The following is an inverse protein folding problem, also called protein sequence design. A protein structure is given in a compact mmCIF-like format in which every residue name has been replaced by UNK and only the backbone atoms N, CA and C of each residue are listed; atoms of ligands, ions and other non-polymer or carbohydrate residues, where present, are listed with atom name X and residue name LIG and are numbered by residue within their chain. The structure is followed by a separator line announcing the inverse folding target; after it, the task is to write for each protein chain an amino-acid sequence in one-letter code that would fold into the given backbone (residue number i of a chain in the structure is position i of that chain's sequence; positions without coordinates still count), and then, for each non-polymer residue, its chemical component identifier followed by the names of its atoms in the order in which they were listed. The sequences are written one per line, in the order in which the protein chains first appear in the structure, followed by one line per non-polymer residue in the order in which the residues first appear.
data_IF_702757916705
#
_entry.id   IF_702757916705
#
_cell.length_a   1.000
_cell.length_b   1.000
_cell.length_c   1.000
_cell.angle_alpha   90.00
_cell.angle_beta   90.00
_cell.angle_gamma   90.00
#
_symmetry.space_group_name_H-M   'P 1'
#
loop_
_entity.id
_entity.type
_entity.pdbx_description
1 polymer ?
#
# COMPACT_ATOMS: atom_id res chain seq x y z
N UNK A 1 -6.41 -4.74 96.34
CA UNK A 1 -6.39 -5.62 97.57
C UNK A 1 -5.26 -6.54 96.58
N UNK A 2 -3.86 -6.91 98.09
CA UNK A 2 -3.16 -8.06 98.35
C UNK A 2 -2.32 -8.25 97.02
N UNK A 3 -0.98 -8.61 96.67
CA UNK A 3 0.28 -8.47 97.33
C UNK A 3 0.72 -9.74 97.58
N UNK A 4 1.69 -10.05 96.91
CA UNK A 4 2.62 -11.13 97.92
C UNK A 4 3.03 -12.14 97.22
N UNK A 5 4.58 -12.57 96.59
CA UNK A 5 5.58 -12.84 96.77
C UNK A 5 5.96 -14.42 95.83
N UNK A 6 6.99 -14.20 95.29
CA UNK A 6 8.19 -14.81 94.84
C UNK A 6 8.24 -16.01 95.61
N UNK A 7 9.11 -17.32 95.42
CA UNK A 7 10.06 -17.85 95.84
C UNK A 7 11.50 -18.66 94.70
N UNK A 8 12.33 -18.21 95.76
CA UNK A 8 13.62 -18.50 94.67
C UNK A 8 14.48 -20.12 95.32
N UNK A 9 15.36 -20.35 94.46
CA UNK A 9 16.38 -21.20 94.85
C UNK A 9 17.28 -21.26 93.58
N UNK A 10 18.99 -21.11 93.32
CA UNK A 10 19.99 -21.12 93.81
C UNK A 10 20.19 -22.61 93.88
N UNK A 11 21.59 -22.91 92.06
CA UNK A 11 23.34 -22.77 92.91
C UNK A 11 24.05 -22.45 91.54
N UNK A 12 25.27 -21.99 91.66
CA UNK A 12 25.95 -21.95 91.09
C UNK A 12 26.98 -23.12 91.36
N UNK A 13 28.68 -23.25 90.64
CA UNK A 13 29.04 -22.33 89.28
C UNK A 13 30.20 -23.13 88.97
N UNK A 14 31.36 -23.38 88.30
CA UNK A 14 32.92 -23.28 87.53
C UNK A 14 32.76 -23.15 86.38
N UNK A 15 33.42 -21.90 85.88
CA UNK A 15 35.47 -21.74 85.89
C UNK A 15 36.30 -22.18 84.39
N UNK A 16 36.54 -21.22 83.53
CA UNK A 16 37.81 -21.25 83.18
C UNK A 16 38.57 -20.22 82.01
N UNK A 17 39.39 -19.82 82.68
CA UNK A 17 39.96 -18.58 81.88
C UNK A 17 41.46 -19.09 80.85
N UNK A 18 42.32 -18.32 80.34
CA UNK A 18 42.39 -17.49 79.20
C UNK A 18 43.17 -17.79 78.43
N UNK A 19 43.43 -16.81 77.41
CA UNK A 19 44.73 -16.05 76.96
C UNK A 19 45.02 -16.84 75.34
N UNK A 20 45.10 -15.81 74.25
CA UNK A 20 45.93 -15.92 73.20
C UNK A 20 45.85 -15.11 72.30
N UNK A 21 47.27 -14.38 71.88
CA UNK A 21 47.23 -13.22 71.19
C UNK A 21 47.09 -12.96 69.34
N UNK A 22 47.05 -12.13 68.76
CA UNK A 22 47.58 -11.78 67.62
C UNK A 22 46.80 -12.64 66.51
N UNK A 23 46.24 -11.82 65.29
CA UNK A 23 46.62 -11.64 64.17
C UNK A 23 45.77 -10.69 63.60
N UNK A 24 46.56 -9.57 62.69
CA UNK A 24 46.08 -8.61 61.94
C UNK A 24 44.64 -8.92 60.82
N UNK A 25 43.84 -8.88 61.38
CA UNK A 25 42.64 -8.86 59.96
C UNK A 25 42.50 -7.89 58.81
N UNK A 26 43.10 -7.81 57.64
CA UNK A 26 43.45 -7.28 56.21
C UNK A 26 42.03 -7.34 55.96
N UNK A 27 41.40 -6.30 55.86
CA UNK A 27 40.08 -6.41 55.23
C UNK A 27 39.94 -6.56 53.68
N UNK A 28 39.05 -7.40 53.61
CA UNK A 28 38.75 -8.29 52.42
C UNK A 28 38.29 -6.97 50.88
N UNK A 29 39.64 -6.51 50.51
CA UNK A 29 38.96 -5.65 49.38
C UNK A 29 38.68 -6.88 48.41
N UNK A 30 38.60 -7.84 47.86
CA UNK A 30 38.57 -9.01 47.02
C UNK A 30 36.79 -9.59 46.55
N UNK A 31 35.68 -8.81 47.48
CA UNK A 31 34.64 -9.18 47.40
C UNK A 31 33.82 -8.11 46.38
N UNK A 32 34.28 -6.96 46.51
CA UNK A 32 33.47 -5.76 45.90
C UNK A 32 33.73 -5.77 43.95
N UNK A 33 35.05 -6.66 43.78
CA UNK A 33 35.44 -6.15 42.38
C UNK A 33 34.76 -6.96 41.76
N UNK A 34 34.41 -8.54 42.51
CA UNK A 34 33.57 -9.53 41.49
C UNK A 34 32.50 -9.73 41.39
N UNK A 35 31.85 -8.97 42.07
CA UNK A 35 30.23 -8.15 42.24
C UNK A 35 30.29 -7.34 41.11
N UNK A 36 30.80 -6.61 41.22
CA UNK A 36 31.07 -5.65 40.13
C UNK A 36 31.10 -6.23 38.83
N UNK A 37 31.98 -6.96 38.86
CA UNK A 37 32.15 -7.25 37.09
C UNK A 37 31.30 -8.64 36.82
N UNK A 38 30.46 -9.11 37.35
CA UNK A 38 29.07 -9.87 37.22
C UNK A 38 27.91 -9.04 36.41
N UNK A 39 27.74 -7.90 38.01
CA UNK A 39 26.73 -7.06 37.62
C UNK A 39 27.00 -6.40 35.99
N UNK A 40 28.54 -5.68 36.53
CA UNK A 40 28.47 -5.32 34.65
C UNK A 40 28.36 -5.78 33.06
N UNK A 41 28.96 -7.57 33.83
CA UNK A 41 28.82 -8.52 32.69
C UNK A 41 27.30 -8.78 32.43
N UNK A 42 26.42 -9.03 33.69
CA UNK A 42 24.75 -9.05 33.33
C UNK A 42 24.10 -8.09 32.77
N UNK A 43 24.78 -6.47 33.48
CA UNK A 43 24.55 -5.80 32.25
C UNK A 43 24.53 -5.09 30.78
N UNK A 44 25.53 -5.95 30.69
CA UNK A 44 25.94 -5.70 29.30
C UNK A 44 25.20 -6.95 28.64
N UNK A 45 25.42 -7.96 29.08
CA UNK A 45 24.42 -8.57 28.72
C UNK A 45 22.90 -8.79 28.41
N UNK A 46 22.35 -8.09 29.21
CA UNK A 46 20.91 -7.51 28.92
C UNK A 46 20.70 -6.46 28.05
N UNK A 47 21.86 -5.39 27.97
CA UNK A 47 21.38 -4.44 26.96
C UNK A 47 21.68 -4.77 25.76
N UNK A 48 22.75 -5.68 25.80
CA UNK A 48 23.25 -6.91 24.16
C UNK A 48 22.16 -7.12 23.33
N UNK A 49 20.81 -8.06 24.66
CA UNK A 49 19.95 -8.91 24.42
C UNK A 49 19.24 -7.78 23.90
N UNK A 50 18.70 -6.54 24.76
CA UNK A 50 17.93 -5.12 24.42
C UNK A 50 18.05 -4.68 22.79
N UNK A 51 19.38 -4.57 22.86
CA UNK A 51 19.93 -3.98 21.66
C UNK A 51 19.81 -4.86 20.31
N UNK A 52 20.11 -6.37 20.15
CA UNK A 52 19.15 -7.08 19.32
C UNK A 52 18.46 -7.35 19.06
N UNK A 53 16.97 -7.27 19.94
CA UNK A 53 16.10 -7.25 20.31
C UNK A 53 15.25 -6.00 19.32
N UNK A 54 16.09 -4.99 19.93
CA UNK A 54 15.58 -3.82 18.83
C UNK A 54 16.04 -3.49 17.41
N UNK A 55 17.08 -4.62 17.39
CA UNK A 55 17.64 -4.17 15.94
C UNK A 55 16.80 -5.39 15.31
N UNK A 56 16.49 -6.19 15.63
CA UNK A 56 15.68 -7.62 14.79
C UNK A 56 14.05 -6.20 14.59
N UNK A 57 13.77 -6.16 15.38
CA UNK A 57 12.25 -5.44 15.66
C UNK A 57 12.26 -4.27 14.48
N UNK A 58 13.12 -3.43 14.14
CA UNK A 58 13.95 -2.32 13.59
C UNK A 58 13.94 -3.14 11.93
N UNK A 59 14.87 -4.26 11.89
CA UNK A 59 14.80 -4.70 10.30
C UNK A 59 13.45 -5.13 9.59
N UNK A 60 12.72 -6.09 10.70
CA UNK A 60 11.49 -6.36 10.64
C UNK A 60 10.29 -5.37 9.73
N UNK A 61 10.52 -3.89 10.69
CA UNK A 61 9.37 -3.18 10.70
C UNK A 61 10.01 -1.93 9.61
N UNK A 62 11.62 -1.83 9.18
CA UNK A 62 11.81 -1.48 8.10
C UNK A 62 11.69 -2.43 7.11
N UNK A 63 11.51 -3.40 6.71
CA UNK A 63 11.29 -4.41 5.78
C UNK A 63 9.81 -4.80 4.93
N UNK A 64 8.84 -4.65 5.84
CA UNK A 64 7.51 -4.71 5.74
C UNK A 64 6.99 -3.83 4.08
N UNK A 65 7.42 -2.72 4.21
CA UNK A 65 7.27 -1.93 2.76
C UNK A 65 8.04 -2.22 1.92
N UNK A 66 8.62 -3.03 1.78
CA UNK A 66 10.01 -2.77 0.83
C UNK A 66 10.33 -4.40 -0.03
N UNK A 67 9.10 -5.41 0.82
CA UNK A 67 9.36 -6.87 0.58
C UNK A 67 8.00 -6.52 -0.31
N UNK A 68 7.95 -6.81 -1.81
CA UNK A 68 6.76 -7.39 -2.35
C UNK A 68 6.07 -8.51 -1.59
N UNK A 69 4.50 -7.87 -1.64
CA UNK A 69 2.97 -8.65 -1.19
C UNK A 69 2.66 -9.58 -2.15
N UNK A 70 3.16 -9.63 -3.46
CA UNK A 70 1.91 -9.96 -4.55
C UNK A 70 1.76 -11.90 -4.08
N UNK A 71 2.08 -12.39 -3.13
CA UNK A 71 2.19 -13.67 -3.25
C UNK A 71 1.90 -14.01 -1.55
N UNK A 72 1.27 -12.92 -0.54
CA UNK A 72 0.87 -13.67 0.46
C UNK A 72 -1.05 -13.65 0.37
N UNK A 73 -1.50 -14.71 0.51
CA UNK A 73 -2.76 -14.77 0.87
C UNK A 73 -3.35 -13.91 1.28
N UNK A 74 -3.75 -12.78 0.97
CA UNK A 74 -4.33 -11.57 2.30
C UNK A 74 -5.00 -12.16 3.18
N UNK A 75 -5.03 -11.72 4.07
CA UNK A 75 -5.71 -12.74 5.05
C UNK A 75 -7.16 -11.80 4.95
N UNK A 76 -7.94 -12.81 5.16
CA UNK A 76 -9.74 -12.21 5.29
C UNK A 76 -9.68 -11.43 6.26
N UNK A 77 -10.05 -10.14 5.48
CA UNK A 77 -10.22 -8.88 6.30
C UNK A 77 -11.88 -8.59 6.15
N UNK A 78 -12.83 -10.05 5.89
CA UNK A 78 -13.92 -9.58 6.05
C UNK A 78 -14.69 -11.34 6.27
N UNK A 79 -15.83 -11.13 6.68
CA UNK A 79 -16.44 -12.51 6.91
C UNK A 79 -17.89 -12.51 6.38
N UNK A 80 -17.93 -13.30 5.55
CA UNK A 80 -19.64 -13.31 5.08
C UNK A 80 -20.45 -14.45 5.90
N UNK A 81 -21.49 -13.67 6.43
CA UNK A 81 -22.30 -14.21 7.58
C UNK A 81 -23.95 -14.96 6.70
N UNK A 82 -23.99 -14.78 5.53
CA UNK A 82 -25.14 -15.41 4.98
C UNK A 82 -25.09 -14.83 3.51
N UNK A 83 -25.65 -15.39 2.76
CA UNK A 83 -25.14 -15.75 0.93
C UNK A 83 -27.08 -16.03 0.56
N UNK A 84 -27.59 -15.09 0.37
CA UNK A 84 -28.75 -14.98 -0.60
C UNK A 84 -28.89 -14.63 -2.30
N UNK A 85 -29.72 -15.15 -2.84
CA UNK A 85 -29.71 -14.73 -4.12
C UNK A 85 -29.68 -13.12 -4.60
N UNK A 86 -30.09 -12.28 -3.69
CA UNK A 86 -30.17 -10.75 -4.10
C UNK A 86 -29.64 -10.15 -3.09
N UNK A 87 -28.67 -11.13 -2.10
CA UNK A 87 -27.78 -9.89 -1.29
C UNK A 87 -27.17 -10.97 -0.73
N UNK A 88 -25.79 -10.47 -0.02
CA UNK A 88 -25.15 -10.88 1.25
C UNK A 88 -25.18 -10.38 2.43
N UNK A 89 -24.88 -11.08 3.73
CA UNK A 89 -24.69 -10.65 5.09
C UNK A 89 -23.38 -10.40 5.70
N UNK A 90 -22.44 -9.48 5.46
CA UNK A 90 -21.07 -9.35 5.60
C UNK A 90 -21.46 -9.15 7.30
N UNK A 91 -19.73 -9.41 8.00
CA UNK A 91 -19.61 -8.69 9.02
C UNK A 91 -19.58 -6.95 8.71
N UNK A 92 -20.43 -6.67 9.79
CA UNK A 92 -20.09 -5.11 10.06
C UNK A 92 -18.75 -4.50 9.88
N UNK A 93 -17.89 -4.34 9.65
CA UNK A 93 -16.17 -3.65 9.50
C UNK A 93 -16.74 -2.67 9.17
N UNK A 94 -15.80 -1.57 9.23
CA UNK A 94 -15.88 -0.13 8.59
C UNK A 94 -15.83 -0.76 7.15
N UNK A 95 -15.13 -1.05 5.91
CA UNK A 95 -15.13 -1.04 4.81
C UNK A 95 -16.52 -1.85 4.70
N UNK A 96 -16.93 -3.04 5.38
CA UNK A 96 -18.59 -3.02 4.72
C UNK A 96 -19.69 -2.10 4.67
N UNK A 97 -19.40 -1.57 5.95
CA UNK A 97 -20.32 -0.22 6.50
C UNK A 97 -20.39 0.99 5.35
N UNK A 98 -19.73 0.74 4.56
CA UNK A 98 -19.14 2.26 3.52
C UNK A 98 -20.08 1.88 2.29
N UNK A 99 -20.69 3.08 1.85
CA UNK A 99 -21.57 3.53 0.39
C UNK A 99 -20.73 3.20 -0.33
N UNK A 100 -21.27 2.83 -1.53
CA UNK A 100 -20.89 2.46 -3.12
C UNK A 100 -21.12 0.55 -3.35
N UNK A 101 -19.66 0.23 -4.11
CA UNK A 101 -19.88 -0.99 -4.12
C UNK A 101 -19.04 -1.40 -3.65
N UNK A 102 -18.31 -3.42 -3.60
CA UNK A 102 -17.40 -4.25 -2.83
C UNK A 102 -17.41 -4.92 -3.43
N UNK A 103 -16.16 -5.66 -4.03
CA UNK A 103 -16.15 -6.69 -4.28
C UNK A 103 -15.62 -7.81 -2.92
N UNK A 104 -15.87 -9.13 -3.53
CA UNK A 104 -15.80 -9.74 -2.54
C UNK A 104 -14.91 -10.97 -2.98
N UNK A 105 -13.66 -11.55 -2.59
CA UNK A 105 -13.17 -12.59 -3.14
C UNK A 105 -12.65 -13.80 -1.81
N UNK A 106 -12.90 -15.14 -2.48
CA UNK A 106 -12.70 -16.29 -1.67
C UNK A 106 -11.43 -17.16 -1.96
N UNK A 107 -11.15 -18.30 -1.42
CA UNK A 107 -10.41 -19.33 -1.96
C UNK A 107 -9.43 -18.68 -3.17
N UNK A 108 -8.89 -18.25 -2.87
CA UNK A 108 -7.51 -17.50 -3.52
C UNK A 108 -8.09 -16.55 -4.87
N UNK A 109 -9.48 -17.00 -5.32
CA UNK A 109 -9.88 -15.87 -6.19
C UNK A 109 -10.71 -17.04 -7.16
N UNK A 110 -11.34 -18.10 -6.34
CA UNK A 110 -11.96 -19.16 -7.04
C UNK A 110 -13.50 -19.21 -7.08
N UNK A 111 -14.16 -18.06 -6.15
CA UNK A 111 -15.40 -17.61 -5.97
C UNK A 111 -14.91 -15.80 -5.78
N UNK A 112 -15.11 -14.99 -6.80
CA UNK A 112 -15.30 -13.76 -6.60
C UNK A 112 -17.07 -13.09 -6.86
N UNK A 113 -17.21 -12.22 -6.26
CA UNK A 113 -18.72 -11.42 -6.77
C UNK A 113 -18.82 -9.99 -6.49
N UNK A 114 -19.60 -9.36 -7.11
CA UNK A 114 -19.54 -7.81 -7.25
C UNK A 114 -20.99 -7.67 -6.16
N UNK A 115 -20.75 -6.64 -5.56
CA UNK A 115 -21.93 -6.18 -4.03
C UNK A 115 -21.73 -4.91 -4.80
N UNK A 116 -23.45 -4.03 -4.20
CA UNK A 116 -23.53 -2.93 -4.69
C UNK A 116 -24.00 -2.47 -3.10
N UNK A 117 -24.76 -1.45 -3.32
CA UNK A 117 -25.22 -0.90 -1.76
C UNK A 117 -25.59 -0.95 -0.68
N UNK A 118 -25.89 -1.00 0.40
CA UNK A 118 -26.07 -1.27 1.49
C UNK A 118 -27.52 -0.99 1.76
N UNK A 119 -27.96 -2.38 1.75
CA UNK A 119 -29.45 -2.41 2.08
C UNK A 119 -29.63 -2.29 3.45
N UNK A 120 -29.09 -2.54 4.55
CA UNK A 120 -29.61 -2.53 6.15
C UNK A 120 -28.31 -3.15 7.00
N UNK A 121 -28.82 -3.02 8.20
CA UNK A 121 -28.65 -4.19 8.89
C UNK A 121 -29.36 -5.14 9.66
N UNK A 122 -28.90 -6.16 9.70
CA UNK A 122 -29.86 -7.73 9.85
C UNK A 122 -29.51 -7.29 11.18
N UNK A 123 -28.29 -7.44 11.35
CA UNK A 123 -28.09 -7.21 13.18
C UNK A 123 -27.31 -6.00 13.47
N UNK A 124 -26.83 -5.63 14.78
CA UNK A 124 -25.90 -5.00 15.50
C UNK A 124 -24.01 -5.01 14.71
N UNK A 125 -23.79 -6.39 14.21
CA UNK A 125 -23.02 -6.72 14.03
C UNK A 125 -22.52 -6.92 12.76
N UNK A 126 -23.85 -7.10 11.65
CA UNK A 126 -23.56 -7.30 10.53
C UNK A 126 -24.76 -6.19 9.52
N UNK A 127 -24.16 -6.27 8.14
CA UNK A 127 -24.35 -5.28 6.86
C UNK A 127 -24.94 -6.60 5.84
N UNK A 128 -26.05 -5.61 5.62
CA UNK A 128 -26.50 -6.54 4.15
C UNK A 128 -26.70 -5.93 2.76
N UNK A 129 -25.39 -6.31 1.87
CA UNK A 129 -24.96 -5.44 0.66
C UNK A 129 -26.03 -6.33 -0.74
N UNK A 130 -26.52 -5.39 -1.95
CA UNK A 130 -27.25 -6.08 -2.79
C UNK A 130 -25.96 -6.70 -3.82
N UNK A 131 -26.09 -8.13 -4.23
CA UNK A 131 -25.30 -8.86 -4.76
C UNK A 131 -26.00 -8.73 -6.21
N UNK A 132 -24.41 -7.98 -6.56
CA UNK A 132 -24.78 -7.45 -8.29
C UNK A 132 -24.76 -8.62 -9.24
N UNK A 133 -23.42 -9.55 -8.87
CA UNK A 133 -23.04 -9.94 -9.55
C UNK A 133 -22.19 -11.28 -9.33
N UNK A 134 -22.00 -12.15 -9.90
CA UNK A 134 -21.04 -13.13 -9.55
C UNK A 134 -20.13 -13.80 -10.90
N UNK A 135 -18.55 -13.57 -10.69
CA UNK A 135 -17.88 -13.49 -11.84
C UNK A 135 -17.13 -14.57 -12.59
N UNK A 136 -17.33 -15.46 -11.08
CA UNK A 136 -16.49 -16.56 -11.42
C UNK A 136 -17.38 -17.97 -10.92
N UNK A 137 -17.28 -19.46 -11.60
CA UNK A 137 -18.37 -20.71 -12.03
C UNK A 137 -18.28 -20.78 -10.14
N UNK A 138 -17.74 -20.46 -9.10
CA UNK A 138 -17.67 -21.50 -7.89
C UNK A 138 -18.53 -20.27 -7.16
N UNK A 139 -19.32 -20.94 -6.29
CA UNK A 139 -20.33 -19.90 -5.83
C UNK A 139 -19.77 -19.02 -4.44
N UNK A 140 -20.15 -17.95 -4.11
CA UNK A 140 -20.06 -17.62 -2.61
C UNK A 140 -20.40 -18.33 -1.67
N UNK A 141 -19.07 -18.85 -0.93
CA UNK A 141 -19.85 -19.38 0.53
C UNK A 141 -19.52 -19.02 2.16
N UNK A 142 -20.57 -18.96 2.47
CA UNK A 142 -20.50 -18.77 4.60
C UNK A 142 -19.12 -18.70 4.97
N UNK A 143 -18.00 -17.63 5.44
CA UNK A 143 -16.98 -17.83 5.88
C UNK A 143 -16.10 -16.89 5.53
N UNK A 144 -14.62 -17.13 5.99
CA UNK A 144 -13.59 -16.21 5.49
C UNK A 144 -13.84 -15.39 4.19
N UNK A 145 -13.48 -14.37 3.83
CA UNK A 145 -13.36 -13.31 2.46
C UNK A 145 -12.54 -12.50 2.72
N UNK A 146 -11.84 -12.14 1.45
CA UNK A 146 -11.04 -11.00 1.05
C UNK A 146 -11.84 -9.95 0.36
N UNK A 147 -11.76 -8.97 0.94
CA UNK A 147 -12.26 -7.70 0.17
C UNK A 147 -11.49 -6.97 -1.07
N UNK A 148 -12.02 -7.01 -2.12
CA UNK A 148 -11.30 -6.47 -3.23
C UNK A 148 -11.58 -5.14 -3.78
N UNK A 149 -10.85 -4.46 -3.42
CA UNK A 149 -10.88 -2.64 -4.58
C UNK A 149 -10.88 -2.71 -5.99
N UNK A 150 -10.70 -3.55 -6.27
CA UNK A 150 -10.53 -3.40 -7.38
C UNK A 150 -11.95 -3.77 -8.31
N UNK A 151 -12.54 -4.14 -7.69
CA UNK A 151 -14.07 -4.69 -7.71
C UNK A 151 -14.76 -5.30 -9.30
N UNK A 152 -13.32 -5.33 -10.37
CA UNK A 152 -13.86 -6.20 -11.28
C UNK A 152 -12.29 -7.09 -11.43
N UNK A 153 -13.03 -8.43 -12.13
CA UNK A 153 -12.09 -9.35 -11.66
C UNK A 153 -11.52 -10.05 -13.48
N UNK A 154 -10.56 -10.75 -13.85
CA UNK A 154 -9.97 -11.22 -15.02
C UNK A 154 -8.55 -10.17 -15.64
N UNK A 155 -9.41 -9.72 -16.54
CA UNK A 155 -8.27 -8.93 -17.82
C UNK A 155 -9.05 -8.38 -18.49
N UNK A 156 -8.62 -7.17 -19.40
CA UNK A 156 -9.51 -6.46 -19.71
C UNK A 156 -10.72 -7.37 -21.10
N UNK A 157 -9.95 -8.26 -21.80
CA UNK A 157 -10.67 -8.76 -22.28
C UNK A 157 -12.15 -9.50 -21.83
N UNK A 158 -11.91 -10.35 -20.54
CA UNK A 158 -12.68 -10.68 -19.79
C UNK A 158 -13.59 -10.05 -18.78
N UNK A 159 -13.27 -9.14 -18.49
CA UNK A 159 -13.74 -8.46 -17.16
C UNK A 159 -14.90 -7.46 -18.20
N UNK A 160 -14.30 -6.70 -19.90
CA UNK A 160 -14.86 -5.51 -20.28
C UNK A 160 -15.12 -6.18 -22.03
N UNK A 161 -14.86 -7.05 -22.25
CA UNK A 161 -14.81 -7.37 -23.60
C UNK A 161 -14.03 -6.65 -24.38
N UNK A 162 -12.91 -5.70 -24.03
CA UNK A 162 -12.18 -4.68 -24.82
C UNK A 162 -10.82 -5.80 -25.58
N UNK A 163 -10.96 -5.66 -26.64
CA UNK A 163 -9.54 -5.86 -27.79
C UNK A 163 -8.10 -5.82 -26.63
N UNK A 164 -7.72 -7.00 -26.41
CA UNK A 164 -6.33 -6.69 -25.72
C UNK A 164 -5.25 -7.46 -25.93
N UNK A 165 -3.78 -7.28 -26.18
CA UNK A 165 -2.89 -7.48 -26.65
C UNK A 165 -1.85 -8.10 -25.14
N UNK A 166 -1.48 -9.05 -24.70
CA UNK A 166 -0.28 -8.88 -23.91
C UNK A 166 0.82 -8.63 -24.62
N UNK A 167 1.50 -7.94 -23.89
CA UNK A 167 3.04 -6.99 -25.00
C UNK A 167 4.02 -7.47 -23.97
N UNK A 168 5.19 -7.72 -23.64
CA UNK A 168 6.94 -7.66 -23.14
C UNK A 168 7.48 -6.32 -23.23
N UNK A 169 7.78 -5.54 -22.66
CA UNK A 169 8.70 -4.09 -22.41
C UNK A 169 10.18 -4.87 -21.70
N UNK A 170 10.56 -4.38 -22.35
CA UNK A 170 12.20 -4.28 -22.39
C UNK A 170 12.63 -3.12 -20.92
N UNK A 171 12.19 -3.57 -19.64
CA UNK A 171 13.05 -2.58 -18.62
C UNK A 171 15.00 -3.09 -18.23
N UNK A 172 15.50 -1.96 -17.50
CA UNK A 172 16.73 -1.90 -17.40
C UNK A 172 17.17 -3.49 -16.12
N UNK A 173 15.57 -4.21 -15.61
CA UNK A 173 15.70 -5.34 -14.78
C UNK A 173 15.68 -6.72 -15.49
N UNK A 174 15.03 -6.21 -16.66
CA UNK A 174 14.65 -7.42 -17.68
C UNK A 174 12.98 -7.73 -18.43
N UNK A 175 12.88 -7.97 -19.04
CA UNK A 175 11.44 -8.19 -19.21
C UNK A 175 10.06 -7.74 -18.33
N UNK A 176 9.05 -7.58 -19.09
CA UNK A 176 8.23 -6.90 -17.99
C UNK A 176 6.42 -7.01 -18.86
N UNK A 177 5.45 -7.82 -18.68
CA UNK A 177 4.68 -7.99 -19.24
C UNK A 177 3.33 -6.79 -18.92
N UNK A 178 2.78 -6.52 -20.39
CA UNK A 178 1.88 -5.43 -19.99
C UNK A 178 0.27 -5.79 -20.76
N UNK A 179 -0.50 -5.53 -20.44
CA UNK A 179 -1.49 -5.09 -21.52
C UNK A 179 -1.72 -4.21 -22.14
N UNK A 180 -1.83 -4.09 -23.29
CA UNK A 180 -1.97 -3.27 -24.69
C UNK A 180 -3.47 -3.20 -24.78
N UNK A 181 -4.30 -1.93 -24.83
CA UNK A 181 -5.94 -2.16 -24.65
C UNK A 181 -5.87 -0.98 -26.14
N UNK A 182 -6.39 -1.03 -27.29
CA UNK A 182 -6.42 0.18 -28.07
C UNK A 182 -7.53 0.97 -27.75
N UNK A 183 -7.50 2.05 -27.87
CA UNK A 183 -9.19 3.10 -27.94
C UNK A 183 -10.12 3.03 -28.61
N UNK A 184 -11.37 3.34 -28.66
CA UNK A 184 -12.16 2.85 -29.38
C UNK A 184 -12.14 4.04 -30.48
N UNK A 185 -12.20 4.10 -31.80
CA UNK A 185 -11.70 4.50 -33.16
C UNK A 185 -11.29 3.86 -34.19
N UNK A 186 -11.78 4.18 -35.10
CA UNK A 186 -10.69 4.17 -36.33
C UNK A 186 -9.06 4.27 -35.98
N UNK A 187 -7.99 3.17 -36.59
CA UNK A 187 -6.79 3.73 -35.98
C UNK A 187 -6.05 4.82 -36.66
N UNK A 188 -6.83 5.47 -37.62
CA UNK A 188 -6.49 6.82 -38.60
C UNK A 188 -7.37 7.65 -37.95
N UNK A 189 -7.89 7.57 -36.41
CA UNK A 189 -8.29 9.08 -35.58
C UNK A 189 -7.38 8.62 -34.62
N UNK A 190 -6.08 9.66 -34.12
CA UNK A 190 -5.36 9.85 -33.29
C UNK A 190 -5.06 8.68 -32.49
N UNK A 191 -4.74 7.66 -32.82
CA UNK A 191 -4.39 6.21 -32.35
C UNK A 191 -2.68 6.67 -31.42
N UNK A 192 -2.21 7.74 -31.88
CA UNK A 192 -1.07 8.53 -31.14
C UNK A 192 -1.41 9.15 -29.61
N UNK A 193 -2.28 8.93 -29.40
CA UNK A 193 -2.31 9.54 -27.59
C UNK A 193 -2.80 8.19 -26.70
N UNK A 194 -1.65 7.67 -25.87
CA UNK A 194 -1.80 6.52 -25.03
C UNK A 194 -1.63 6.94 -23.29
N UNK A 195 -2.12 6.59 -23.05
CA UNK A 195 -2.40 6.30 -21.24
C UNK A 195 -1.68 5.51 -20.72
N UNK A 196 -0.58 5.57 -19.92
CA UNK A 196 0.60 4.67 -19.03
C UNK A 196 0.10 4.85 -17.70
N UNK A 197 -0.23 3.36 -17.41
CA UNK A 197 -0.97 2.92 -16.19
C UNK A 197 -0.31 2.53 -15.00
N UNK A 198 -0.12 2.54 -13.94
CA UNK A 198 0.67 2.09 -13.00
C UNK A 198 0.13 1.94 -11.60
N UNK A 199 0.44 0.31 -11.79
CA UNK A 199 -0.74 0.16 -10.34
C UNK A 199 -0.11 0.32 -8.72
N UNK A 200 -0.27 0.29 -7.62
CA UNK A 200 0.33 0.50 -5.97
C UNK A 200 1.03 -0.60 -5.86
N UNK A 201 1.34 -0.67 -4.59
CA UNK A 201 1.78 -1.53 -4.19
C UNK A 201 1.33 -2.67 -3.15
N UNK A 202 1.86 -3.84 -3.79
CA UNK A 202 1.32 -4.98 -3.45
C UNK A 202 -0.19 -5.19 -4.34
N UNK A 203 -0.40 -4.34 -5.29
CA UNK A 203 -1.39 -4.73 -6.38
C UNK A 203 -0.68 -4.91 -7.47
N UNK A 204 -1.59 -4.95 -8.76
CA UNK A 204 -2.09 -6.06 -10.13
C UNK A 204 -2.14 -4.98 -11.03
N UNK A 205 -1.89 -4.98 -12.42
CA UNK A 205 -2.56 -4.94 -13.51
C UNK A 205 -4.41 -4.33 -13.23
N UNK A 206 -4.59 -5.76 -13.07
CA UNK A 206 -6.22 -5.55 -12.55
C UNK A 206 -6.79 -4.42 -11.63
N UNK A 207 -5.60 -3.74 -10.89
CA UNK A 207 -6.33 -2.54 -10.33
C UNK A 207 -7.21 -1.13 -11.80
N UNK A 208 -6.24 -1.20 -12.67
CA UNK A 208 -6.54 -0.28 -13.65
C UNK A 208 -8.10 -0.73 -14.32
N UNK A 209 -8.51 -2.06 -13.85
CA UNK A 209 -9.80 -2.52 -14.99
C UNK A 209 -11.08 -1.52 -14.99
N UNK A 210 -10.87 -0.99 -13.91
CA UNK A 210 -12.06 0.22 -13.22
C UNK A 210 -12.04 1.51 -13.99
N UNK A 211 -11.09 1.49 -14.80
CA UNK A 211 -10.88 3.02 -15.82
C UNK A 211 -10.54 2.79 -17.15
N UNK A 212 -10.30 1.59 -17.66
CA UNK A 212 -10.19 1.21 -19.06
C UNK A 212 -11.62 1.27 -19.81
N UNK A 213 -12.81 0.95 -19.17
CA UNK A 213 -13.71 0.79 -20.03
C UNK A 213 -13.82 2.23 -20.74
N UNK A 214 -13.90 3.66 -19.85
CA UNK A 214 -13.93 5.23 -20.42
C UNK A 214 -12.27 5.13 -20.82
N UNK A 215 -11.36 5.00 -20.66
CA UNK A 215 -10.13 5.39 -21.46
C UNK A 215 -10.53 4.66 -23.18
N UNK A 216 -11.08 3.46 -23.32
CA UNK A 216 -11.32 3.04 -24.07
C UNK A 216 -12.51 3.84 -25.03
N UNK A 217 -13.67 4.32 -24.16
CA UNK A 217 -14.39 4.98 -24.99
C UNK A 217 -13.86 6.40 -25.12
N UNK A 218 -13.13 6.87 -24.99
CA UNK A 218 -12.08 8.33 -25.12
C UNK A 218 -11.54 8.20 -26.58
N UNK A 219 -11.42 6.94 -27.02
CA UNK A 219 -10.19 6.69 -27.92
C UNK A 219 -8.53 6.98 -27.40
N UNK A 220 -8.97 6.32 -26.58
CA UNK A 220 -7.04 6.36 -25.70
C UNK A 220 -6.65 5.10 -25.53
N UNK A 221 -5.09 4.62 -26.42
CA UNK A 221 -5.00 3.46 -26.23
C UNK A 221 -3.88 3.67 -24.71
N UNK A 222 -4.05 2.36 -24.07
CA UNK A 222 -3.76 2.21 -22.41
C UNK A 222 -2.62 0.93 -22.90
N UNK A 223 -1.66 1.29 -21.71
CA UNK A 223 -0.87 0.24 -21.52
C UNK A 223 -0.08 0.54 -19.99
N UNK A 224 -1.61 -0.92 -19.87
CA UNK A 224 -1.02 -1.23 -18.37
C UNK A 224 0.20 -2.32 -18.07
N UNK A 225 1.13 -1.30 -17.14
CA UNK A 225 2.38 -2.05 -16.62
C UNK A 225 2.36 -3.13 -15.47
N UNK A 226 3.04 -4.28 -15.44
CA UNK A 226 3.81 -4.88 -14.38
C UNK A 226 5.00 -4.05 -14.21
N UNK A 227 5.64 -3.32 -13.44
CA UNK A 227 7.15 -3.52 -12.76
C UNK A 227 8.14 -4.37 -12.03
N UNK A 228 9.40 -3.87 -11.57
CA UNK A 228 10.14 -4.72 -11.11
C UNK A 228 9.68 -5.50 -10.02
N UNK A 229 9.72 -6.75 -9.65
CA UNK A 229 9.35 -8.15 -8.87
C UNK A 229 7.97 -8.21 -8.58
N UNK A 230 7.11 -7.68 -9.88
CA UNK A 230 6.15 -8.22 -10.09
C UNK A 230 5.28 -9.65 -10.41
N UNK A 231 5.01 -10.14 -10.74
CA UNK A 231 4.24 -11.41 -10.88
C UNK A 231 4.18 -11.35 -12.29
N UNK A 232 5.28 -11.99 -13.08
CA UNK A 232 5.29 -12.32 -14.43
C UNK A 232 6.82 -11.38 -14.81
N UNK A 233 6.77 -10.69 -13.81
CA UNK A 233 7.97 -9.38 -14.41
C UNK A 233 9.29 -9.89 -13.79
N UNK A 234 10.38 -9.27 -14.33
CA UNK A 234 11.79 -9.38 -13.91
C UNK A 234 12.00 -9.12 -12.18
N UNK A 235 13.21 -9.43 -12.02
CA UNK A 235 13.09 -9.59 -10.14
C UNK A 235 14.34 -8.81 -10.16
N UNK A 236 14.39 -7.28 -9.37
CA UNK A 236 15.66 -6.64 -8.51
C UNK A 236 16.62 -7.52 -8.55
N UNK A 237 17.81 -7.07 -8.28
CA UNK A 237 18.92 -7.65 -7.69
C UNK A 237 18.78 -7.84 -6.15
N UNK A 238 18.14 -7.25 -5.66
CA UNK A 238 17.46 -7.56 -3.98
C UNK A 238 16.34 -8.03 -4.05
N UNK A 239 15.49 -7.91 -4.81
CA UNK A 239 14.18 -8.23 -4.56
C UNK A 239 13.51 -7.84 -3.67
N UNK A 240 13.36 -6.23 -3.90
CA UNK A 240 12.87 -5.74 -2.74
C UNK A 240 12.15 -4.13 -3.79
N UNK A 241 11.16 -4.02 -3.18
CA UNK A 241 10.58 -2.34 -3.70
C UNK A 241 11.51 -1.67 -2.88
N UNK A 242 11.80 -0.44 -4.09
CA UNK A 242 12.37 1.22 -3.67
C UNK A 242 11.47 2.04 -3.84
N UNK A 243 10.15 1.77 -3.44
CA UNK A 243 9.33 2.75 -3.08
C UNK A 243 8.91 4.27 -4.09
N UNK A 244 9.37 3.59 -5.08
CA UNK A 244 9.18 4.32 -6.62
C UNK A 244 11.28 4.67 -6.87
N UNK A 245 12.02 4.75 -5.88
CA UNK A 245 12.91 5.25 -6.34
C UNK A 245 13.48 4.52 -7.42
N UNK A 246 13.25 3.33 -7.87
CA UNK A 246 13.68 2.55 -8.92
C UNK A 246 12.66 2.32 -10.44
N UNK A 247 11.32 1.92 -9.62
CA UNK A 247 10.48 1.46 -9.99
C UNK A 247 9.90 2.35 -11.52
N UNK A 248 10.37 3.90 -11.13
CA UNK A 248 10.26 4.96 -12.17
C UNK A 248 10.81 4.24 -13.34
N UNK A 249 12.10 3.84 -13.42
CA UNK A 249 12.47 3.42 -14.64
C UNK A 249 11.43 2.05 -15.27
N UNK A 250 10.96 1.37 -14.79
CA UNK A 250 10.35 0.80 -15.54
C UNK A 250 8.76 1.03 -15.99
N UNK A 251 8.39 2.57 -15.46
CA UNK A 251 7.29 2.91 -16.39
C UNK A 251 8.41 3.95 -17.44
N UNK A 252 9.36 4.48 -17.18
CA UNK A 252 10.14 5.13 -18.32
C UNK A 252 10.02 3.91 -19.41
N UNK A 253 10.60 2.39 -19.39
CA UNK A 253 10.66 1.71 -19.99
C UNK A 253 9.31 1.63 -21.07
N UNK A 254 8.36 1.76 -20.37
CA UNK A 254 6.59 1.41 -20.94
C UNK A 254 6.58 2.77 -21.47
N UNK A 255 7.10 4.21 -21.45
CA UNK A 255 6.92 5.23 -22.22
C UNK A 255 7.73 5.04 -23.42
N UNK A 256 8.93 4.72 -23.31
CA UNK A 256 9.89 4.25 -24.74
C UNK A 256 8.66 3.40 -25.69
N UNK A 257 8.53 2.23 -24.92
CA UNK A 257 7.34 1.38 -25.56
C UNK A 257 6.36 1.89 -26.13
N UNK A 258 5.71 2.94 -26.02
CA UNK A 258 4.43 3.19 -26.01
C UNK A 258 4.86 4.40 -27.44
N UNK A 259 5.97 5.10 -27.21
CA UNK A 259 6.65 5.99 -28.46
C UNK A 259 6.73 5.49 -29.89
N UNK A 260 7.79 4.00 -29.20
CA UNK A 260 8.47 3.29 -30.21
C UNK A 260 6.91 2.44 -31.08
N UNK A 261 5.95 2.37 -30.67
CA UNK A 261 4.87 2.31 -31.17
C UNK A 261 3.83 2.73 -31.42
N UNK A 262 4.11 4.30 -31.67
CA UNK A 262 3.30 5.46 -31.93
C UNK A 262 2.80 6.11 -31.73
N UNK A 263 2.82 6.15 -30.37
CA UNK A 263 2.41 7.19 -29.50
C UNK A 263 3.10 9.03 -29.35
N UNK A 264 2.26 9.94 -29.54
CA UNK A 264 3.05 11.09 -29.94
C UNK A 264 2.82 11.96 -28.27
N UNK A 265 1.66 11.87 -27.30
CA UNK A 265 1.37 11.91 -26.41
C UNK A 265 0.70 11.18 -25.44
N UNK A 266 1.70 11.21 -24.53
CA UNK A 266 1.25 10.26 -22.74
C UNK A 266 0.59 10.79 -21.67
N UNK A 267 -0.23 10.54 -21.36
CA UNK A 267 -0.49 10.62 -20.25
C UNK A 267 -0.09 9.40 -19.10
N UNK A 268 0.31 9.98 -17.82
CA UNK A 268 0.48 9.18 -17.26
C UNK A 268 -0.23 9.15 -15.85
N UNK A 269 -0.87 7.40 -15.44
CA UNK A 269 -1.80 7.12 -14.58
C UNK A 269 -1.26 6.32 -13.50
N UNK A 270 -1.51 6.50 -12.44
CA UNK A 270 -1.23 5.66 -11.34
C UNK A 270 -1.72 5.85 -10.03
N UNK A 271 -1.84 4.96 -8.72
CA UNK A 271 -2.31 4.47 -7.92
C UNK A 271 -1.24 4.57 -6.55
N UNK A 272 -1.85 4.92 -5.66
CA UNK A 272 -1.16 4.87 -4.59
C UNK A 272 0.52 4.90 -4.70
N UNK A 273 0.94 3.89 -4.10
CA UNK A 273 2.91 3.63 -4.98
C UNK A 273 2.85 4.03 -6.34
N UNK A 274 2.02 3.70 -7.35
CA UNK A 274 2.09 4.32 -8.77
C UNK A 274 2.05 5.35 -9.15
N UNK A 275 1.06 5.77 -7.97
CA UNK A 275 0.98 7.30 -8.40
C UNK A 275 2.00 8.23 -7.79
N UNK A 276 2.94 7.85 -7.03
CA UNK A 276 4.06 8.00 -6.51
C UNK A 276 5.30 7.94 -7.61
N UNK A 277 5.21 6.74 -7.99
CA UNK A 277 6.18 6.59 -9.44
C UNK A 277 5.67 7.25 -10.88
N UNK A 278 4.95 7.58 -10.69
CA UNK A 278 4.11 8.49 -11.72
C UNK A 278 4.72 9.62 -11.71
N UNK A 279 4.81 10.07 -10.11
CA UNK A 279 5.30 11.55 -9.74
C UNK A 279 6.77 11.82 -9.89
N UNK A 280 7.67 10.71 -9.78
CA UNK A 280 8.87 10.70 -10.04
C UNK A 280 9.47 10.05 -11.58
N UNK A 281 8.19 9.15 -12.44
CA UNK A 281 8.80 9.34 -13.95
C UNK A 281 8.75 11.20 -14.40
N UNK A 282 7.91 11.63 -14.15
CA UNK A 282 7.14 12.81 -14.46
C UNK A 282 8.27 13.96 -14.79
N UNK A 283 9.71 13.47 -13.68
CA UNK A 283 10.43 14.96 -13.17
C UNK A 283 11.87 13.56 -13.64
N UNK A 284 12.01 13.09 -14.44
CA UNK A 284 13.31 11.65 -14.69
C UNK A 284 13.12 11.29 -15.99
N UNK A 285 11.88 10.97 -16.81
CA UNK A 285 11.71 11.17 -18.11
C UNK A 285 12.53 11.63 -18.90
N UNK A 286 13.09 10.62 -19.93
CA UNK A 286 13.99 11.73 -21.07
C UNK A 286 13.39 12.20 -22.26
N UNK A 287 11.72 11.75 -21.83
CA UNK A 287 10.76 12.52 -22.99
C UNK A 287 9.94 13.56 -22.32
N UNK A 288 10.15 14.38 -21.61
CA UNK A 288 8.99 15.40 -20.77
C UNK A 288 8.03 15.76 -21.85
N UNK A 289 8.60 16.49 -23.21
CA UNK A 289 7.52 16.88 -24.12
C UNK A 289 6.11 15.89 -24.90
N UNK A 290 6.49 14.88 -24.82
CA UNK A 290 5.76 13.82 -24.91
C UNK A 290 4.66 13.52 -23.71
N UNK A 291 5.20 14.15 -22.60
CA UNK A 291 4.04 13.93 -21.53
C UNK A 291 2.85 15.24 -21.36
N UNK A 292 1.96 14.61 -21.94
CA UNK A 292 0.81 15.65 -21.79
C UNK A 292 0.11 16.04 -20.25
N UNK A 293 0.11 15.39 -19.59
CA UNK A 293 -0.29 15.42 -17.77
C UNK A 293 -0.38 14.30 -17.50
N UNK A 294 -1.06 14.22 -15.82
CA UNK A 294 -1.04 13.26 -15.28
C UNK A 294 -2.18 12.69 -14.14
N UNK A 295 -2.72 11.82 -13.84
CA UNK A 295 -3.27 11.10 -13.14
C UNK A 295 -2.91 10.47 -12.05
N UNK A 296 -3.76 10.73 -10.61
CA UNK A 296 -3.17 10.75 -9.81
C UNK A 296 -4.35 9.61 -8.46
N UNK A 297 -4.24 9.04 -8.16
CA UNK A 297 -5.37 8.40 -7.03
C UNK A 297 -4.50 7.93 -6.08
N UNK A 298 -5.40 8.62 -4.88
CA UNK A 298 -4.52 8.42 -3.80
C UNK A 298 -2.94 8.03 -2.98
N UNK A 299 -2.34 9.26 -4.38
CA UNK A 299 -0.89 8.97 -4.35
C UNK A 299 0.49 8.73 -2.94
N UNK A 300 0.88 8.19 -3.37
CA UNK A 300 2.16 8.31 -2.22
C UNK A 300 3.05 9.32 -2.37
N UNK A 301 2.74 10.41 -2.07
CA UNK A 301 3.36 11.39 -2.06
C UNK A 301 4.52 11.76 -1.20
N UNK A 302 4.21 11.36 -0.08
CA UNK A 302 5.30 11.40 1.28
C UNK A 302 5.73 9.81 1.81
N UNK A 303 6.84 9.48 1.58
CA UNK A 303 7.40 7.66 2.17
C UNK A 303 7.84 8.43 3.70
N UNK A 304 8.26 9.40 3.79
CA UNK A 304 8.34 9.35 5.85
C UNK A 304 7.33 9.96 6.41
N UNK A 305 5.87 10.74 5.81
CA UNK A 305 5.04 10.72 6.54
C UNK A 305 4.31 9.12 6.16
N UNK A 306 3.85 8.41 5.06
CA UNK A 306 3.76 7.08 5.36
C UNK A 306 4.05 6.03 6.44
N UNK A 307 5.60 6.19 6.23
CA UNK A 307 6.30 5.49 7.13
C UNK A 307 5.94 5.30 8.32
N UNK A 308 6.17 7.15 9.09
CA UNK A 308 5.55 7.53 10.15
C UNK A 308 4.23 7.28 10.82
N UNK A 309 2.97 7.54 10.20
CA UNK A 309 2.00 7.52 10.11
C UNK A 309 1.81 5.72 10.52
N UNK A 310 2.22 4.83 9.80
CA UNK A 310 1.82 3.01 10.31
C UNK A 310 3.28 2.89 11.14
N UNK A 311 3.99 3.20 11.59
CA UNK A 311 4.60 3.38 12.85
C UNK A 311 4.11 3.89 13.97
N UNK A 312 3.55 4.64 14.01
CA UNK A 312 2.65 5.30 14.89
C UNK A 312 1.36 4.36 15.42
N UNK A 313 0.61 4.17 13.95
CA UNK A 313 -0.66 3.06 14.41
C UNK A 313 0.02 1.44 15.00
N UNK A 314 1.31 1.16 14.81
CA UNK A 314 1.49 0.04 15.36
C UNK A 314 2.04 0.30 17.10
N UNK A 315 2.03 1.67 17.20
CA UNK A 315 2.45 2.18 18.69
C UNK A 315 4.08 1.92 18.57
N UNK A 316 4.58 2.21 17.51
CA UNK A 316 6.39 1.50 17.49
C UNK A 316 6.88 3.25 18.43
N UNK A 317 7.90 2.33 19.35
CA UNK A 317 8.79 3.53 20.16
C UNK A 317 9.70 4.45 19.39
N UNK A 318 10.00 5.72 19.60
CA UNK A 318 10.50 6.19 18.86
C UNK A 318 12.17 5.95 18.61
N UNK A 319 12.81 5.16 19.31
CA UNK A 319 14.10 4.57 18.96
C UNK A 319 14.11 3.56 17.54
N UNK A 320 12.96 3.13 17.89
CA UNK A 320 12.79 1.50 17.30
C UNK A 320 12.59 2.33 15.43
N UNK A 321 11.85 2.94 15.38
CA UNK A 321 11.46 4.07 14.06
C UNK A 321 12.65 4.85 13.60
N UNK A 322 13.28 5.64 14.41
CA UNK A 322 14.64 6.18 13.83
C UNK A 322 15.60 5.07 13.40
N UNK A 323 15.52 3.91 14.11
CA UNK A 323 16.13 2.74 13.32
C UNK A 323 16.21 2.13 12.14
N UNK A 324 15.15 1.71 12.30
CA UNK A 324 14.49 1.42 11.00
C UNK A 324 14.44 2.58 9.85
N UNK A 325 14.22 3.90 9.93
CA UNK A 325 14.35 4.81 8.87
C UNK A 325 16.07 4.40 8.32
N UNK A 326 16.89 5.06 9.59
CA UNK A 326 18.51 4.69 9.11
C UNK A 326 18.57 3.55 8.46
N UNK A 327 17.86 2.19 8.86
CA UNK A 327 18.28 1.23 8.13
C UNK A 327 17.76 1.30 6.40
N UNK A 328 17.07 2.20 6.64
CA UNK A 328 16.55 1.97 4.78
C UNK A 328 17.16 2.94 3.90
N UNK A 329 17.51 4.48 4.96
CA UNK A 329 18.14 5.59 4.26
C UNK A 329 20.04 5.64 4.01
N UNK A 330 20.52 4.81 5.31
CA UNK A 330 21.64 4.80 5.02
C UNK A 330 22.56 3.79 4.68
N UNK A 331 23.95 4.23 3.76
CA UNK A 331 24.67 3.12 3.25
C UNK A 331 24.90 1.54 4.04
N UNK A 332 25.33 1.84 5.31
CA UNK A 332 25.79 0.92 6.07
C UNK A 332 24.26 0.20 6.55
N UNK A 333 23.40 0.92 6.79
CA UNK A 333 21.64 0.13 7.24
C UNK A 333 20.75 -0.08 5.92
N UNK A 334 21.12 -0.27 4.75
CA UNK A 334 20.90 -0.74 3.64
C UNK A 334 20.83 -2.58 3.29
N UNK A 335 22.55 -2.19 3.77
CA UNK A 335 22.81 -3.40 3.85
C UNK A 335 22.52 -4.14 4.79
N UNK A 336 21.76 -3.52 6.50
CA UNK A 336 21.05 -4.72 7.15
C UNK A 336 19.85 -5.07 6.13
N UNK A 337 18.98 -4.01 5.98
CA UNK A 337 17.76 -4.70 5.28
C UNK A 337 17.67 -5.73 3.88
N UNK A 338 18.71 -5.52 3.40
CA UNK A 338 19.29 -6.12 2.34
C UNK A 338 18.99 -4.96 1.13
N UNK A 339 18.78 -4.20 1.23
CA UNK A 339 18.74 -3.20 -0.06
C UNK A 339 20.01 -3.18 -0.57
N UNK A 340 19.31 -2.98 -1.97
CA UNK A 340 20.51 -2.79 -3.05
C UNK A 340 21.51 -1.30 -3.27
N UNK A 341 20.43 -0.50 -2.47
CA UNK A 341 20.80 0.93 -2.49
C UNK A 341 19.86 1.58 -1.49
N UNK A 342 20.70 2.62 -0.39
CA UNK A 342 19.66 3.35 0.12
C UNK A 342 18.67 3.85 -0.18
N UNK A 343 17.54 4.33 0.16
CA UNK A 343 16.18 5.16 -0.48
C UNK A 343 16.56 6.35 0.14
N UNK A 344 16.06 7.13 -0.94
CA UNK A 344 16.30 8.44 -1.42
C UNK A 344 15.20 9.57 -0.95
N UNK A 345 14.23 9.03 0.59
CA UNK A 345 13.71 9.42 1.22
C UNK A 345 12.82 11.05 1.28
N UNK A 346 14.51 11.71 1.13
CA UNK A 346 14.38 13.18 0.64
C UNK A 346 14.12 14.05 -0.13
N UNK A 347 13.85 12.59 -1.42
CA UNK A 347 13.07 13.09 -2.90
C UNK A 347 11.91 12.49 -2.31
N UNK A 348 11.07 12.12 -1.93
CA UNK A 348 9.80 11.43 -2.08
C UNK A 348 9.06 12.30 -0.86
N UNK A 349 8.78 13.46 -1.35
CA UNK A 349 8.07 14.52 -0.18
C UNK A 349 7.51 16.17 -1.41
N UNK A 350 6.11 16.51 -0.84
CA UNK A 350 5.78 17.11 -1.86
C UNK A 350 6.22 18.48 -2.17
N UNK A 351 7.18 18.96 -1.58
CA UNK A 351 8.20 20.24 -2.16
C UNK A 351 8.70 19.87 -2.99
N UNK A 352 9.68 18.53 -2.70
CA UNK A 352 10.37 18.09 -3.95
C UNK A 352 9.85 17.95 -5.17
N UNK A 353 8.64 17.45 -5.29
CA UNK A 353 8.13 17.34 -6.60
C UNK A 353 7.22 18.55 -6.64
N UNK A 354 7.02 19.58 -5.94
CA UNK A 354 6.44 20.90 -6.61
C UNK A 354 7.38 21.96 -7.08
N UNK A 355 8.63 21.58 -6.59
CA UNK A 355 9.89 22.63 -7.06
C UNK A 355 10.05 22.11 -8.28
N UNK A 356 9.98 20.82 -9.55
CA UNK A 356 9.99 20.21 -10.72
C UNK A 356 9.34 20.05 -11.36
N UNK A 357 7.69 19.60 -11.02
CA UNK A 357 6.20 19.12 -11.43
C UNK A 357 6.69 20.22 -12.74
N UNK A 358 6.63 19.74 -14.11
CA UNK A 358 5.55 20.88 -15.02
C UNK A 358 4.55 20.69 -15.58
N UNK A 359 4.20 19.35 -15.51
CA UNK A 359 2.97 18.63 -16.08
C UNK A 359 1.62 18.98 -15.60
N UNK A 360 0.18 18.98 -15.73
CA UNK A 360 -0.92 19.73 -15.59
C UNK A 360 -1.46 18.03 -14.98
N UNK A 361 -1.93 18.14 -13.40
CA UNK A 361 -2.22 16.87 -12.78
C UNK A 361 -3.58 17.11 -12.30
N UNK A 362 -3.94 15.88 -12.33
CA UNK A 362 -5.56 15.68 -11.63
C UNK A 362 -5.23 14.56 -10.36
N UNK A 363 -5.50 15.42 -9.29
CA UNK A 363 -4.98 14.44 -7.99
C UNK A 363 -6.56 14.20 -6.78
N UNK A 364 -6.61 12.97 -7.01
CA UNK A 364 -7.56 12.22 -6.45
C UNK A 364 -7.34 11.70 -5.29
N UNK A 365 -7.68 11.74 -4.04
CA UNK A 365 -7.49 11.23 -2.83
C UNK A 365 -8.87 10.92 -1.71
N UNK A 366 -8.86 10.00 -1.47
CA UNK A 366 -9.99 9.10 -0.38
C UNK A 366 -9.62 10.35 1.15
N UNK A 367 -10.71 10.63 1.57
CA UNK A 367 -10.40 11.51 2.70
C UNK A 367 -10.34 10.64 3.99
N UNK A 368 -10.96 8.97 3.89
CA UNK A 368 -10.98 8.26 5.00
C UNK A 368 -9.80 7.26 4.52
N UNK A 369 -8.63 7.38 3.85
CA UNK A 369 -7.66 6.68 3.86
C UNK A 369 -7.05 6.40 4.97
N UNK A 370 -6.65 5.46 4.95
CA UNK A 370 -5.74 4.91 6.37
C UNK A 370 -4.33 4.11 5.76
N UNK A 371 -4.19 3.97 4.71
CA UNK A 371 -2.94 3.30 3.84
C UNK A 371 -1.64 4.84 3.83
N UNK A 372 -2.85 5.72 3.21
CA UNK A 372 -1.58 6.60 2.95
C UNK A 372 -2.49 7.92 3.21
N UNK A 373 -1.85 9.50 3.90
CA UNK A 373 -2.41 10.12 4.45
C UNK A 373 -2.84 10.82 3.36
N UNK A 374 -3.68 11.93 3.32
CA UNK A 374 -4.18 12.73 2.19
C UNK A 374 -3.28 13.99 2.79
N UNK A 375 -2.70 14.42 3.81
CA UNK A 375 -2.14 15.53 4.14
C UNK A 375 -0.96 15.91 2.88
N UNK A 376 -0.05 15.66 2.50
CA UNK A 376 0.98 15.44 1.98
C UNK A 376 0.47 15.96 0.16
N UNK A 377 -1.04 15.46 -0.58
CA UNK A 377 -1.39 15.31 -1.11
C UNK A 377 -1.75 17.22 -1.25
N UNK A 378 -2.58 17.26 -0.39
CA UNK A 378 -3.44 18.72 -0.37
C UNK A 378 -2.26 19.72 0.09
N UNK A 379 -0.91 18.95 0.16
CA UNK A 379 -0.19 20.16 0.46
C UNK A 379 0.77 20.49 -0.94
N UNK A 380 0.81 19.48 -1.97
CA UNK A 380 1.47 19.19 -3.63
C UNK A 380 1.28 20.27 -3.83
N UNK A 381 -0.87 19.90 -3.65
CA UNK A 381 -1.74 20.94 -4.72
C UNK A 381 -1.74 22.79 -4.17
N UNK A 382 -1.50 22.63 -2.51
CA UNK A 382 -1.11 23.61 -2.16
C UNK A 382 0.09 24.63 -2.60
N UNK A 383 0.73 23.88 -2.88
CA UNK A 383 2.08 24.61 -3.56
C UNK A 383 2.24 24.52 -5.10
N UNK A 384 1.45 24.06 -5.67
CA UNK A 384 1.51 23.73 -7.32
C UNK A 384 -0.29 24.31 -7.67
N UNK A 385 -0.85 25.12 -7.01
CA UNK A 385 -2.15 25.32 -7.60
C UNK A 385 -2.28 25.74 -8.48
N UNK A 386 -1.54 26.19 -9.86
CA UNK A 386 -1.48 26.39 -11.41
C UNK A 386 -1.30 25.04 -12.34
N UNK A 387 -0.81 23.97 -11.68
CA UNK A 387 -0.98 22.59 -12.11
C UNK A 387 -1.71 21.95 -11.36
N UNK A 388 -1.94 21.70 -10.25
CA UNK A 388 -2.69 20.54 -9.21
C UNK A 388 -3.96 20.91 -9.21
N UNK A 389 -4.77 20.48 -10.08
CA UNK A 389 -6.54 20.25 -9.64
C UNK A 389 -6.36 18.95 -8.73
N UNK A 390 -6.68 19.42 -7.24
CA UNK A 390 -6.73 18.28 -6.25
C UNK A 390 -8.30 18.41 -6.00
N UNK A 391 -8.98 17.14 -5.67
CA UNK A 391 -10.35 16.55 -5.74
C UNK A 391 -10.04 15.61 -4.66
N UNK A 392 -10.71 16.29 -3.25
CA UNK A 392 -11.05 15.33 -1.91
C UNK A 392 -12.14 14.33 -2.34
N UNK A 393 -11.99 13.37 -2.03
CA UNK A 393 -13.01 12.06 -1.97
C UNK A 393 -13.68 11.80 -1.13
N UNK A 394 -14.95 12.56 -0.55
CA UNK A 394 -15.64 11.80 0.93
C UNK A 394 -16.04 10.33 0.47
N UNK A 395 -16.08 9.39 2.05
CA UNK A 395 -16.49 8.37 2.12
C UNK A 395 -15.36 7.55 1.40
N UNK A 396 -14.74 7.76 0.77
CA UNK A 396 -13.75 6.37 0.24
C UNK A 396 -12.67 6.11 1.03
N UNK A 397 -12.23 4.98 0.85
CA UNK A 397 -11.28 4.47 1.70
C UNK A 397 -9.74 4.41 0.54
N UNK A 398 -8.55 4.14 0.99
CA UNK A 398 -7.39 4.13 0.01
C UNK A 398 -7.83 3.30 -1.23
N UNK A 399 -7.05 3.89 -2.40
CA UNK A 399 -7.67 3.86 -3.66
C UNK A 399 -9.46 3.21 -3.99
N UNK A 400 -10.42 3.55 -3.41
CA UNK A 400 -11.36 3.34 -3.71
C UNK A 400 -12.75 4.20 -3.91
N UNK A 401 -11.80 5.10 -4.45
CA UNK A 401 -12.57 6.55 -5.08
C UNK A 401 -13.56 6.04 -6.04
N UNK A 402 -13.49 5.34 -7.18
CA UNK A 402 -14.45 4.51 -8.26
C UNK A 402 -15.38 3.83 -7.11
N UNK A 403 -15.10 2.96 -6.32
CA UNK A 403 -15.91 1.96 -5.61
C UNK A 403 -17.09 2.91 -4.92
N UNK A 404 -16.55 4.15 -4.31
CA UNK A 404 -17.36 4.76 -3.88
C UNK A 404 -18.17 5.44 -4.15
N UNK A 405 -18.21 6.03 -5.47
CA UNK A 405 -19.08 6.49 -6.57
C UNK A 405 -18.50 6.99 -8.18
N UNK A 406 -18.34 5.49 -8.96
CA UNK A 406 -17.99 5.34 -9.88
C UNK A 406 -18.31 6.47 -11.18
N UNK A 407 -19.83 6.88 -10.82
CA UNK A 407 -20.05 8.05 -12.01
C UNK A 407 -19.31 9.51 -11.70
N UNK A 408 -19.28 10.16 -10.54
CA UNK A 408 -18.64 10.84 -10.19
C UNK A 408 -17.17 10.74 -10.30
N UNK A 409 -16.69 9.64 -10.25
CA UNK A 409 -15.13 9.37 -10.14
C UNK A 409 -14.62 9.65 -11.79
N UNK A 410 -15.51 8.76 -12.97
CA UNK A 410 -15.41 9.06 -14.31
C UNK A 410 -15.56 10.02 -14.86
N UNK A 411 -17.19 10.73 -14.19
CA UNK A 411 -16.72 11.91 -14.93
C UNK A 411 -15.23 13.03 -15.16
N UNK A 412 -15.38 13.02 -13.42
CA UNK A 412 -13.50 13.67 -13.24
C UNK A 412 -12.68 13.82 -13.93
N UNK A 413 -12.70 12.29 -14.11
CA UNK A 413 -11.22 11.73 -15.06
C UNK A 413 -11.61 12.10 -16.54
N UNK A 414 -12.47 12.30 -17.14
CA UNK A 414 -13.21 12.39 -18.44
C UNK A 414 -12.93 14.19 -18.74
N UNK A 415 -13.69 15.00 -17.51
CA UNK A 415 -13.72 16.17 -17.95
C UNK A 415 -12.11 16.80 -17.99
N UNK A 416 -11.36 16.18 -16.95
CA UNK A 416 -9.70 16.35 -16.93
C UNK A 416 -9.10 15.82 -18.00
N UNK A 417 -9.15 14.59 -19.20
CA UNK A 417 -8.56 14.01 -20.09
C UNK A 417 -8.85 14.76 -20.94
N UNK A 418 -10.62 15.02 -21.69
CA UNK A 418 -11.01 15.70 -22.20
C UNK A 418 -10.25 17.24 -22.61
N UNK A 419 -10.31 17.96 -21.29
CA UNK A 419 -9.56 19.51 -21.73
C UNK A 419 -8.22 19.21 -21.59
N UNK A 420 -7.42 18.11 -21.33
CA UNK A 420 -6.46 18.17 -21.34
C UNK A 420 -5.53 17.80 -22.66
N UNK A 421 -6.46 17.41 -23.33
CA UNK A 421 -6.30 16.63 -24.42
C UNK A 421 -6.41 17.20 -25.67
N UNK A 422 -7.76 18.25 -25.44
CA UNK A 422 -8.12 18.89 -26.08
C UNK A 422 -9.20 17.86 -27.49
N UNK A 423 -9.96 16.91 -26.54
CA UNK A 423 -11.06 16.07 -27.42
C UNK A 423 -12.48 16.98 -27.32
N UNK A 424 -12.52 16.58 -29.08
CA UNK A 424 -14.00 16.51 -29.05
C UNK A 424 -15.12 15.88 -29.14
N UNK A 425 -15.16 15.94 -27.53
CA UNK A 425 -15.92 15.29 -26.47
C UNK A 425 -17.15 15.68 -25.60
N UNK A 426 -18.74 15.73 -25.98
CA UNK A 426 -19.24 15.78 -24.44
C UNK A 426 -19.61 15.32 -23.49
N UNK A 427 -18.85 15.43 -22.12
CA UNK A 427 -18.71 14.52 -21.55
C UNK A 427 -19.97 14.77 -20.53
N UNK A 428 -21.02 15.73 -20.54
CA UNK A 428 -22.37 15.69 -19.59
C UNK A 428 -22.71 15.18 -20.85
N UNK A 429 -23.00 14.50 -21.76
CA UNK A 429 -23.77 13.71 -22.34
C UNK A 429 -23.27 11.80 -22.30
N UNK A 430 -21.74 12.04 -21.75
CA UNK A 430 -21.75 10.22 -21.40
C UNK A 430 -22.45 9.81 -20.84
N UNK A 431 -22.47 8.60 -21.09
CA UNK A 431 -23.22 7.41 -19.79
C UNK A 431 -22.30 6.99 -18.91
N UNK A 432 -22.40 7.30 -17.62
CA UNK A 432 -21.59 6.90 -16.74
C UNK A 432 -22.04 6.54 -15.37
N UNK A 433 -21.34 5.34 -15.11
CA UNK A 433 -20.27 4.70 -15.63
C UNK A 433 -20.31 4.29 -17.11
N UNK A 434 -19.16 4.21 -17.21
CA UNK A 434 -19.69 3.75 -18.77
C UNK A 434 -19.85 2.01 -18.90
N UNK A 435 -19.37 1.51 -17.66
CA UNK A 435 -19.43 0.28 -17.49
C UNK A 435 -20.29 -0.18 -16.40
N UNK A 436 -21.57 -0.78 -16.64
CA UNK A 436 -22.50 -0.88 -15.73
C UNK A 436 -21.91 -1.75 -14.59
N UNK A 437 -21.87 -1.24 -13.31
CA UNK A 437 -21.16 -1.89 -12.10
C UNK A 437 -22.24 -3.30 -11.63
N UNK A 438 -23.12 -3.44 -12.29
CA UNK A 438 -24.54 -4.94 -12.49
C UNK A 438 -24.18 -5.67 -13.74
N UNK A 439 -23.28 -5.29 -14.70
CA UNK A 439 -23.27 -5.70 -16.27
C UNK A 439 -23.07 -7.22 -15.77
N UNK A 440 -23.45 -8.16 -16.76
CA UNK A 440 -22.99 -9.71 -16.15
C UNK A 440 -21.71 -9.98 -16.70
N UNK A 441 -21.08 -10.90 -16.02
CA UNK A 441 -19.69 -11.79 -15.98
C UNK A 441 -19.75 -11.92 -17.54
N UNK A 442 -18.43 -11.23 -18.30
CA UNK A 442 -18.17 -12.64 -19.65
C UNK A 442 -17.39 -13.90 -19.47
N UNK A 443 -17.42 -14.95 -20.16
CA UNK A 443 -16.94 -16.42 -19.87
C UNK A 443 -15.98 -16.05 -20.14
N UNK A 444 -15.17 -16.84 -19.19
CA UNK A 444 -13.84 -16.49 -19.18
C UNK A 444 -12.99 -16.26 -17.84
N UNK A 445 -14.23 -15.04 -17.24
CA UNK A 445 -13.78 -14.39 -15.63
C UNK A 445 -13.09 -15.12 -15.14
N UNK A 446 -11.57 -14.44 -14.78
CA UNK A 446 -11.52 -15.41 -13.75
C UNK A 446 -10.94 -14.29 -11.98
N UNK A 447 -11.25 -14.80 -10.78
CA UNK A 447 -11.35 -14.08 -10.04
C UNK A 447 -9.77 -13.74 -9.16
N UNK A 448 -9.09 -14.17 -10.03
CA UNK A 448 -7.53 -14.14 -9.91
C UNK A 448 -6.87 -12.73 -9.73
N UNK A 449 -6.00 -12.41 -8.71
CA UNK A 449 -5.25 -10.85 -8.74
C UNK A 449 -4.12 -11.10 -10.38
N UNK A 450 -4.57 -10.54 -11.66
CA UNK A 450 -3.57 -10.58 -12.80
C UNK A 450 -2.98 -9.34 -12.73
#
# INVERSE_FOLDING_TARGET
MRLITSRTASTRPERRDPEGAGAARQAPRGRWSNTLVVGAVGAVGAFTLSAAALTAAARVMARIPLTPQMSRHARPDQAVRAVHADRVHLDATAEARREGYLALRQSGGAAHVRLGTVLGRPTPTTVARSLLAQDTDTPLEVGPAGSDGFFWAGTPETAHGLPTTEVEISSPVGPMPAWLVPGDGDPAADGETWVVLTHGHGATRGEALRVLPLLHSLGLTTLTLTYRNDTGAAVSADSMHHLGLDEWEDTEAGIEYALAHGARRIVLMGWSMGGGITLRTSLHTAHPEAISGLVLDSPAVDWQDILTYHAKALRAPAPLRRLALWMMTSVLGARVVRLHEPLALSEMHAEHFAARLDHPTLLIHALEDTTVPTGPSAHLASLRPDLVRFVPFAGASHTREWNRDPERYERLLAEHLVGLLGLEVDVEALQLPTRSPAAAPLEGSIGTRV
#
